data_IF_828562324741
#
_entry.id   IF_828562324741
#
_cell.length_a   1.000
_cell.length_b   1.000
_cell.length_c   1.000
_cell.angle_alpha   90.00
_cell.angle_beta   90.00
_cell.angle_gamma   90.00
#
_symmetry.space_group_name_H-M   'P 1'
#
loop_
_entity.id
_entity.type
_entity.pdbx_description
1 polymer ?
#
# COMPACT_ATOMS: atom_id res chain seq x y z
N UNK A 1 -15.45 -35.84 -13.07
CA UNK A 1 -15.21 -34.63 -13.89
C UNK A 1 -16.53 -34.14 -13.64
N UNK A 2 -17.57 -34.57 -13.89
CA UNK A 2 -19.18 -34.45 -13.62
C UNK A 2 -18.83 -33.28 -12.38
N UNK A 3 -18.48 -33.16 -11.59
CA UNK A 3 -19.39 -32.10 -10.58
C UNK A 3 -18.79 -30.71 -10.55
N UNK A 4 -18.11 -30.43 -11.57
CA UNK A 4 -17.97 -29.12 -11.86
C UNK A 4 -19.24 -28.72 -13.14
N UNK A 5 -20.24 -29.23 -13.49
CA UNK A 5 -22.03 -28.69 -14.25
C UNK A 5 -22.41 -28.45 -13.01
N UNK A 6 -23.38 -27.34 -13.47
CA UNK A 6 -24.89 -27.43 -12.68
C UNK A 6 -25.63 -28.40 -13.01
N UNK A 7 -26.21 -28.32 -11.59
CA UNK A 7 -27.27 -29.75 -11.75
C UNK A 7 -27.98 -30.45 -12.60
N UNK A 8 -28.79 -29.73 -13.31
CA UNK A 8 -29.72 -29.73 -14.73
C UNK A 8 -28.67 -30.56 -15.67
N UNK A 9 -27.88 -29.83 -16.05
CA UNK A 9 -27.15 -30.33 -17.12
C UNK A 9 -26.17 -31.73 -16.89
N UNK A 10 -26.00 -32.20 -15.34
CA UNK A 10 -25.32 -33.85 -15.45
C UNK A 10 -26.79 -34.51 -15.38
N UNK A 11 -27.55 -34.10 -15.18
CA UNK A 11 -29.09 -35.20 -15.59
C UNK A 11 -29.47 -35.47 -16.85
N UNK A 12 -29.29 -34.20 -17.78
CA UNK A 12 -29.59 -34.53 -19.32
C UNK A 12 -28.40 -35.23 -19.88
N UNK A 13 -27.41 -35.29 -19.35
CA UNK A 13 -26.38 -35.52 -19.76
C UNK A 13 -26.30 -37.56 -19.52
N UNK A 14 -26.74 -37.44 -18.15
CA UNK A 14 -26.61 -39.00 -17.69
C UNK A 14 -28.06 -40.10 -18.34
N UNK A 15 -29.06 -38.94 -18.71
CA UNK A 15 -30.02 -39.57 -19.55
C UNK A 15 -29.98 -39.63 -20.68
N UNK A 16 -28.99 -39.28 -21.56
CA UNK A 16 -28.59 -38.95 -22.75
C UNK A 16 -27.79 -40.68 -23.05
N UNK A 17 -26.72 -40.82 -22.00
CA UNK A 17 -26.05 -41.97 -21.95
C UNK A 17 -26.69 -43.10 -21.92
N UNK A 18 -27.54 -43.14 -20.89
CA UNK A 18 -28.39 -44.27 -20.46
C UNK A 18 -29.48 -44.70 -21.91
N UNK A 19 -29.76 -43.82 -22.07
CA UNK A 19 -30.73 -43.88 -23.97
C UNK A 19 -30.02 -44.73 -24.87
N UNK A 20 -28.37 -44.33 -24.74
CA UNK A 20 -27.52 -44.95 -25.70
C UNK A 20 -27.40 -46.05 -25.56
N UNK A 21 -27.52 -47.00 -24.19
CA UNK A 21 -26.94 -47.64 -23.71
C UNK A 21 -28.02 -48.86 -24.08
N UNK A 22 -29.32 -48.75 -23.50
CA UNK A 22 -30.52 -49.00 -23.67
C UNK A 22 -30.91 -49.25 -25.10
N UNK A 23 -30.69 -48.55 -26.36
CA UNK A 23 -30.73 -48.67 -27.64
C UNK A 23 -29.75 -49.75 -27.85
N UNK A 24 -28.39 -49.98 -27.57
CA UNK A 24 -27.39 -50.87 -27.95
C UNK A 24 -28.51 -52.33 -27.33
N UNK A 25 -28.49 -52.07 -25.96
CA UNK A 25 -28.77 -53.66 -25.50
C UNK A 25 -30.16 -54.04 -26.29
N UNK A 26 -31.13 -52.91 -26.73
CA UNK A 26 -32.30 -53.42 -27.78
C UNK A 26 -31.70 -53.70 -29.00
N UNK A 27 -30.82 -53.95 -29.22
CA UNK A 27 -29.98 -54.66 -30.50
C UNK A 27 -29.10 -55.59 -30.47
N UNK A 28 -29.22 -55.72 -29.12
CA UNK A 28 -29.30 -57.42 -28.59
C UNK A 28 -27.82 -57.49 -28.03
N UNK A 29 -26.73 -56.75 -28.04
CA UNK A 29 -25.63 -56.70 -26.92
C UNK A 29 -26.00 -56.43 -25.39
N UNK A 30 -24.95 -57.40 -24.89
CA UNK A 30 -25.10 -57.55 -23.13
C UNK A 30 -24.92 -56.36 -22.70
N UNK A 31 -25.41 -55.78 -21.50
CA UNK A 31 -25.25 -54.40 -20.74
C UNK A 31 -23.80 -54.30 -20.56
N UNK A 32 -22.82 -55.42 -20.28
CA UNK A 32 -21.59 -55.01 -20.38
C UNK A 32 -20.62 -54.88 -21.19
N UNK A 33 -21.10 -55.30 -22.61
CA UNK A 33 -20.64 -55.00 -24.00
C UNK A 33 -20.86 -53.96 -24.19
N UNK A 34 -22.37 -53.30 -23.97
CA UNK A 34 -22.70 -51.78 -24.65
C UNK A 34 -21.74 -50.58 -23.81
N UNK A 35 -20.83 -51.00 -22.56
CA UNK A 35 -20.65 -49.94 -21.70
C UNK A 35 -19.00 -49.91 -22.07
N UNK A 36 -18.71 -51.41 -22.40
CA UNK A 36 -17.52 -51.54 -23.38
C UNK A 36 -17.03 -50.47 -24.38
N UNK A 37 -18.13 -51.35 -24.79
CA UNK A 37 -18.39 -50.09 -26.45
C UNK A 37 -18.34 -48.94 -26.68
N UNK A 38 -18.81 -47.91 -25.76
CA UNK A 38 -18.74 -46.59 -25.43
C UNK A 38 -17.51 -46.56 -25.12
N UNK A 39 -16.39 -47.20 -24.67
CA UNK A 39 -14.97 -47.02 -24.73
C UNK A 39 -14.99 -46.26 -23.11
N UNK A 40 -13.73 -46.34 -22.06
CA UNK A 40 -13.38 -45.44 -21.21
C UNK A 40 -13.48 -43.91 -21.04
N UNK A 41 -14.70 -43.29 -20.40
CA UNK A 41 -14.48 -41.66 -20.22
C UNK A 41 -13.10 -40.70 -20.98
N UNK A 42 -11.96 -41.63 -20.48
CA UNK A 42 -10.99 -41.36 -20.33
C UNK A 42 -10.19 -40.91 -22.26
N UNK A 43 -10.27 -42.57 -22.86
CA UNK A 43 -10.15 -42.76 -24.54
C UNK A 43 -11.11 -41.61 -25.31
N UNK A 44 -12.37 -41.25 -24.87
CA UNK A 44 -13.35 -40.78 -25.54
C UNK A 44 -12.81 -39.33 -25.56
N UNK A 45 -11.99 -38.79 -24.18
CA UNK A 45 -11.65 -37.07 -24.20
C UNK A 45 -10.02 -37.06 -24.50
N UNK A 46 -9.32 -38.11 -24.73
CA UNK A 46 -8.59 -38.49 -25.46
C UNK A 46 -8.44 -38.24 -27.08
N UNK A 47 -9.24 -39.15 -27.56
CA UNK A 47 -9.73 -38.59 -29.02
C UNK A 47 -10.40 -37.29 -29.49
N UNK A 48 -10.91 -36.71 -28.87
CA UNK A 48 -11.59 -35.35 -28.64
C UNK A 48 -10.31 -34.04 -28.64
N UNK A 49 -9.44 -35.08 -27.70
CA UNK A 49 -8.46 -33.90 -27.88
C UNK A 49 -7.22 -34.28 -28.70
N UNK A 50 -7.61 -35.43 -29.83
CA UNK A 50 -6.78 -35.71 -31.08
C UNK A 50 -7.31 -35.39 -31.80
N UNK A 51 -8.73 -34.90 -32.01
CA UNK A 51 -9.70 -35.09 -33.63
C UNK A 51 -9.71 -32.87 -33.57
N UNK A 52 -9.37 -32.43 -32.50
CA UNK A 52 -8.89 -30.96 -32.50
C UNK A 52 -7.45 -30.10 -33.28
N UNK A 53 -8.00 -29.55 -34.27
CA UNK A 53 -6.84 -29.09 -34.97
C UNK A 53 -5.66 -28.18 -34.07
N UNK A 54 -4.64 -28.81 -34.98
CA UNK A 54 -3.38 -28.36 -34.16
C UNK A 54 -2.63 -26.57 -33.55
N UNK A 55 -3.79 -25.82 -33.02
CA UNK A 55 -4.32 -25.16 -32.85
C UNK A 55 -5.19 -24.91 -31.46
N UNK A 56 -4.38 -24.19 -30.70
CA UNK A 56 -3.30 -23.99 -29.94
C UNK A 56 -2.97 -25.05 -28.23
N UNK A 57 -2.84 -26.15 -28.61
CA UNK A 57 -2.01 -26.77 -27.18
C UNK A 57 -0.93 -25.91 -26.01
N UNK A 58 -0.18 -24.48 -26.96
CA UNK A 58 0.07 -23.49 -26.50
C UNK A 58 -0.36 -23.11 -25.42
N UNK A 59 -1.65 -22.35 -25.59
CA UNK A 59 -2.30 -21.21 -24.83
C UNK A 59 -3.31 -22.16 -23.34
N UNK A 60 -3.64 -23.35 -23.58
CA UNK A 60 -4.23 -24.34 -22.72
C UNK A 60 -3.64 -24.84 -21.93
N UNK A 61 -1.86 -24.88 -22.19
CA UNK A 61 -0.54 -25.67 -21.15
C UNK A 61 -0.18 -24.44 -20.52
N UNK A 62 -0.98 -23.32 -20.82
CA UNK A 62 -0.03 -22.25 -19.74
C UNK A 62 -1.31 -21.87 -19.11
N UNK A 63 -2.39 -22.21 -18.82
CA UNK A 63 -3.14 -21.74 -18.06
C UNK A 63 -3.37 -22.89 -17.20
N UNK A 64 -2.68 -24.20 -17.13
CA UNK A 64 -2.29 -24.97 -15.91
C UNK A 64 -1.36 -25.08 -15.06
N UNK A 65 -0.41 -24.94 -16.08
CA UNK A 65 1.03 -24.19 -15.68
C UNK A 65 0.49 -22.59 -14.95
N UNK A 66 0.64 -21.69 -13.71
CA UNK A 66 1.40 -22.34 -12.57
C UNK A 66 1.27 -21.62 -11.65
N UNK A 67 1.01 -22.26 -10.33
CA UNK A 67 1.07 -21.50 -9.08
C UNK A 67 2.48 -21.29 -8.82
N UNK A 68 3.25 -21.82 -9.46
CA UNK A 68 4.62 -21.68 -9.24
C UNK A 68 4.92 -19.86 -9.91
N UNK A 69 4.72 -19.58 -11.56
CA UNK A 69 4.48 -18.67 -12.24
C UNK A 69 3.65 -17.42 -11.07
N UNK A 70 2.92 -17.64 -10.29
CA UNK A 70 2.03 -16.63 -9.55
C UNK A 70 2.66 -16.71 -8.48
N UNK A 71 3.52 -17.23 -7.89
CA UNK A 71 3.79 -17.47 -6.79
C UNK A 71 5.71 -17.01 -7.08
N UNK A 72 6.13 -16.77 -8.41
CA UNK A 72 7.43 -16.09 -8.93
C UNK A 72 6.84 -14.73 -8.83
N UNK A 73 5.60 -14.29 -10.01
CA UNK A 73 5.31 -12.64 -10.18
C UNK A 73 4.88 -12.46 -8.43
N UNK A 74 4.90 -13.31 -7.10
CA UNK A 74 4.14 -12.41 -6.52
C UNK A 74 5.74 -12.17 -5.47
N UNK A 75 6.64 -13.17 -5.37
CA UNK A 75 7.85 -12.79 -5.46
C UNK A 75 8.77 -12.23 -5.86
N UNK A 76 8.83 -12.06 -7.16
CA UNK A 76 9.20 -11.25 -7.96
C UNK A 76 9.08 -9.39 -7.89
N UNK A 77 7.48 -9.26 -7.63
CA UNK A 77 6.48 -8.39 -7.35
C UNK A 77 6.73 -8.21 -5.92
N UNK A 78 7.12 -8.68 -4.59
CA UNK A 78 7.62 -8.07 -3.44
C UNK A 78 9.42 -7.89 -3.41
N UNK A 79 9.88 -8.45 -4.31
CA UNK A 79 11.69 -8.49 -4.04
C UNK A 79 11.34 -6.76 -4.71
N UNK A 80 10.65 -6.50 -5.75
CA UNK A 80 10.73 -5.30 -6.38
C UNK A 80 9.96 -4.26 -4.93
N UNK A 81 8.72 -4.30 -4.85
CA UNK A 81 8.25 -3.51 -3.87
C UNK A 81 8.39 -3.23 -2.46
N UNK A 82 9.42 -4.28 -1.89
CA UNK A 82 10.12 -4.32 -0.49
C UNK A 82 10.89 -3.20 -0.34
N UNK A 83 12.07 -3.36 -1.48
CA UNK A 83 13.45 -1.99 -1.68
C UNK A 83 12.56 -0.77 -1.88
N UNK A 84 11.31 -0.79 -2.69
CA UNK A 84 10.72 0.59 -3.17
C UNK A 84 10.16 1.07 -1.90
N UNK A 85 9.53 0.06 -0.76
CA UNK A 85 8.93 0.96 0.59
C UNK A 85 10.21 1.12 1.06
N UNK A 86 11.23 0.57 1.45
CA UNK A 86 12.33 1.15 2.04
C UNK A 86 12.95 2.21 1.48
N UNK A 87 12.85 2.40 0.49
CA UNK A 87 13.57 3.47 -0.39
C UNK A 87 12.21 5.09 -0.24
N UNK A 88 11.59 4.42 -0.48
CA UNK A 88 9.97 5.73 -0.05
C UNK A 88 10.07 5.72 1.49
N UNK A 89 10.24 5.37 2.56
CA UNK A 89 10.45 5.53 3.82
C UNK A 89 12.14 5.63 3.69
N UNK A 90 13.05 5.83 2.79
CA UNK A 90 14.25 6.76 3.35
C UNK A 90 14.11 8.33 3.07
N UNK A 91 13.78 7.89 1.74
CA UNK A 91 12.87 9.64 1.31
C UNK A 91 12.42 10.08 2.33
N UNK A 92 10.98 9.62 2.78
CA UNK A 92 10.36 10.11 4.04
C UNK A 92 10.98 10.86 5.33
N UNK A 93 11.94 9.70 5.52
CA UNK A 93 12.58 10.17 6.58
C UNK A 93 13.72 11.14 6.57
N UNK A 94 14.45 11.43 5.37
CA UNK A 94 15.10 12.22 5.12
C UNK A 94 14.34 13.80 4.78
N UNK A 95 13.38 13.91 4.13
CA UNK A 95 12.80 15.07 4.40
C UNK A 95 12.19 14.97 5.82
N UNK A 96 12.26 14.20 6.56
CA UNK A 96 11.56 14.61 8.19
C UNK A 96 13.33 15.25 8.75
N UNK A 97 14.22 14.39 8.68
CA UNK A 97 15.45 15.15 9.33
C UNK A 97 15.58 16.34 8.67
N UNK A 98 15.81 16.95 7.63
CA UNK A 98 15.86 17.96 6.92
C UNK A 98 15.28 19.02 7.45
N UNK A 99 13.66 18.61 7.91
CA UNK A 99 12.82 19.48 8.25
C UNK A 99 13.35 19.63 9.78
N UNK A 100 13.94 18.99 10.75
CA UNK A 100 14.12 19.29 12.20
C UNK A 100 15.73 19.85 11.60
N UNK A 101 16.57 19.66 10.83
CA UNK A 101 18.04 20.12 10.85
C UNK A 101 17.22 22.04 10.42
N UNK A 102 16.34 22.08 9.49
CA UNK A 102 16.22 23.47 9.20
C UNK A 102 15.67 24.07 10.54
N UNK A 103 14.80 23.22 11.55
CA UNK A 103 14.22 23.76 13.04
C UNK A 103 15.59 24.07 13.53
N UNK A 104 16.78 23.26 13.51
CA UNK A 104 18.07 23.17 14.24
C UNK A 104 18.77 24.69 13.85
N UNK A 105 18.95 24.61 12.18
CA UNK A 105 19.25 25.72 12.42
C UNK A 105 19.23 27.17 12.49
N UNK A 106 17.46 27.04 12.17
CA UNK A 106 17.15 28.66 13.23
C UNK A 106 17.49 28.84 14.27
N UNK A 107 17.13 27.89 15.19
CA UNK A 107 17.50 27.80 16.42
C UNK A 107 18.84 28.26 16.91
N UNK A 108 19.68 28.00 16.44
CA UNK A 108 20.85 28.40 16.28
C UNK A 108 21.48 29.68 15.53
N UNK A 109 20.71 30.25 14.87
CA UNK A 109 21.03 31.79 14.32
C UNK A 109 19.90 32.39 15.02
N UNK A 110 18.79 31.94 15.89
CA UNK A 110 18.02 32.61 16.91
C UNK A 110 19.32 32.81 18.02
N UNK A 111 20.14 31.80 18.41
CA UNK A 111 20.52 32.21 19.60
C UNK A 111 22.01 32.93 19.28
N UNK A 112 22.86 32.79 18.02
CA UNK A 112 23.78 33.65 17.85
C UNK A 112 23.18 35.32 17.37
N UNK A 113 22.14 35.02 17.08
CA UNK A 113 21.61 36.63 16.92
C UNK A 113 21.25 37.36 18.44
N UNK A 114 20.86 36.44 19.12
CA UNK A 114 20.40 37.19 20.87
C UNK A 114 21.59 37.24 21.38
N UNK A 115 22.66 36.10 21.19
CA UNK A 115 24.24 36.57 21.96
C UNK A 115 25.22 37.86 20.96
N UNK A 116 24.52 38.12 20.08
CA UNK A 116 25.09 39.55 19.26
C UNK A 116 25.07 40.61 19.57
N UNK A 117 23.63 40.64 20.46
CA UNK A 117 23.62 41.85 21.56
C UNK A 117 24.47 42.30 22.53
N UNK A 118 24.34 41.38 23.10
CA UNK A 118 25.72 41.36 24.63
C UNK A 118 26.92 41.52 24.20
N UNK A 119 27.06 40.62 22.81
CA UNK A 119 28.65 40.91 22.69
C UNK A 119 28.87 42.20 21.58
N UNK A 120 27.76 42.47 21.01
CA UNK A 120 27.72 44.08 20.62
C UNK A 120 28.00 45.00 21.60
N UNK A 121 27.31 44.98 22.87
CA UNK A 121 27.30 45.93 23.46
C UNK A 121 28.67 45.80 24.51
N UNK A 122 29.16 44.98 24.61
CA UNK A 122 30.47 45.04 24.98
C UNK A 122 31.58 46.03 24.32
N UNK A 123 31.74 45.46 22.59
CA UNK A 123 32.28 46.29 21.92
C UNK A 123 32.11 47.38 21.40
N UNK A 124 30.90 48.09 21.66
CA UNK A 124 30.51 49.14 21.75
C UNK A 124 30.98 49.68 23.13
N UNK A 125 30.69 49.26 24.60
CA UNK A 125 31.63 50.08 25.59
C UNK A 125 32.76 50.15 25.28
N UNK A 126 33.80 48.90 24.54
CA UNK A 126 35.26 49.10 24.56
C UNK A 126 35.80 50.50 23.80
N UNK A 127 34.57 50.61 22.51
CA UNK A 127 34.69 51.46 21.72
C UNK A 127 34.31 52.77 22.11
N UNK A 128 33.52 52.45 23.05
CA UNK A 128 33.29 54.38 23.69
C UNK A 128 34.27 54.81 24.58
N UNK A 129 35.16 53.86 25.66
CA UNK A 129 36.48 54.08 25.77
C UNK A 129 37.62 54.50 25.36
N UNK A 130 37.62 54.15 24.11
CA UNK A 130 38.54 54.18 22.92
C UNK A 130 38.33 55.56 22.31
N UNK A 131 36.86 56.42 22.72
CA UNK A 131 36.69 57.43 22.13
C UNK A 131 36.28 57.55 20.90
N UNK A 132 35.87 56.16 20.10
CA UNK A 132 34.57 56.14 19.08
C UNK A 132 33.31 56.07 19.17
N UNK A 133 33.10 57.00 19.34
CA UNK A 133 31.65 57.21 20.09
C UNK A 133 30.64 57.19 18.68
N UNK A 134 30.68 57.31 17.44
CA UNK A 134 30.07 56.45 16.13
C UNK A 134 30.54 55.31 16.29
N UNK A 135 31.20 54.20 16.62
CA UNK A 135 31.60 52.92 16.33
C UNK A 135 30.74 52.55 17.59
N UNK A 136 30.67 52.92 18.52
CA UNK A 136 30.18 52.21 19.34
C UNK A 136 28.45 52.34 19.27
N UNK A 137 28.21 53.36 19.02
CA UNK A 137 26.58 53.32 18.41
C UNK A 137 26.10 52.45 17.41
N UNK A 138 27.22 52.37 16.44
CA UNK A 138 26.87 51.85 15.20
C UNK A 138 26.77 49.83 15.50
N UNK A 139 27.60 49.39 16.69
CA UNK A 139 27.51 48.35 16.96
C UNK A 139 26.20 47.80 17.87
N UNK A 140 25.78 48.76 18.99
CA UNK A 140 24.85 48.42 19.77
C UNK A 140 23.45 48.49 19.00
N UNK A 141 23.67 49.12 17.99
CA UNK A 141 22.25 49.56 16.85
C UNK A 141 22.24 48.15 15.97
N UNK A 142 23.40 47.50 15.37
CA UNK A 142 23.40 46.33 14.67
C UNK A 142 22.99 44.80 15.64
N UNK A 143 23.23 45.03 17.11
CA UNK A 143 23.13 44.35 18.32
C UNK A 143 22.02 44.07 18.10
N UNK A 144 21.43 45.32 18.29
CA UNK A 144 19.51 45.27 18.71
C UNK A 144 18.86 45.16 17.31
N UNK A 145 19.15 45.33 16.39
CA UNK A 145 18.54 45.27 14.72
C UNK A 145 18.76 43.36 15.18
N UNK A 146 20.21 42.59 14.77
CA UNK A 146 20.15 40.88 15.02
C UNK A 146 19.03 40.63 15.59
N UNK A 147 19.09 40.89 17.24
CA UNK A 147 18.04 40.35 18.23
C UNK A 147 16.88 40.54 17.68
N UNK A 148 16.38 41.74 17.23
CA UNK A 148 15.00 41.67 16.80
C UNK A 148 14.66 40.98 15.52
N UNK A 149 15.47 40.50 14.63
CA UNK A 149 15.27 39.97 13.56
C UNK A 149 15.54 38.20 13.94
N UNK A 150 16.23 37.92 14.74
CA UNK A 150 16.19 36.13 15.59
C UNK A 150 15.02 36.40 16.48
N UNK A 151 14.06 37.43 16.84
CA UNK A 151 12.54 36.93 17.44
C UNK A 151 11.69 36.44 16.48
N UNK A 152 11.99 37.62 14.70
CA UNK A 152 11.04 37.20 13.96
C UNK A 152 11.05 35.62 13.55
N UNK A 153 12.32 35.58 13.45
CA UNK A 153 13.08 34.08 12.56
C UNK A 153 12.05 32.50 13.87
N UNK A 154 12.32 32.90 14.35
CA UNK A 154 11.86 32.24 15.50
C UNK A 154 9.77 32.34 15.52
N UNK A 155 9.33 33.21 15.20
CA UNK A 155 7.78 33.50 15.15
C UNK A 155 7.37 32.30 13.53
N UNK A 156 8.45 32.89 12.35
CA UNK A 156 7.97 31.87 11.28
C UNK A 156 8.21 30.76 11.13
N UNK A 157 9.30 30.18 12.50
CA UNK A 157 9.50 28.98 12.35
C UNK A 157 8.45 28.05 13.05
N UNK A 158 8.48 28.75 14.10
CA UNK A 158 7.28 28.08 14.62
C UNK A 158 5.59 28.19 13.76
N UNK A 159 5.13 28.96 13.34
CA UNK A 159 4.04 29.05 12.35
C UNK A 159 4.25 28.02 11.05
N UNK A 160 5.58 28.21 10.78
CA UNK A 160 5.56 26.79 9.44
C UNK A 160 5.51 25.50 9.95
N UNK A 161 6.14 24.99 11.11
CA UNK A 161 6.09 24.07 11.79
C UNK A 161 4.45 23.45 12.22
N UNK A 162 3.50 24.53 12.86
CA UNK A 162 2.38 23.80 13.22
C UNK A 162 1.55 23.96 11.85
N UNK A 163 1.88 24.95 10.74
CA UNK A 163 1.51 24.47 9.67
C UNK A 163 1.57 23.02 9.07
N UNK A 164 2.58 22.30 9.21
CA UNK A 164 3.66 20.98 8.75
C UNK A 164 2.70 20.08 9.59
N UNK A 165 2.82 20.38 11.68
CA UNK A 165 2.23 19.32 12.27
C UNK A 165 0.60 19.31 11.95
N UNK A 166 0.10 20.45 11.14
CA UNK A 166 -1.60 20.56 11.10
C UNK A 166 -1.89 19.55 9.60
N UNK A 167 -1.12 19.79 8.69
CA UNK A 167 -1.16 18.52 7.86
C UNK A 167 -0.58 17.25 7.87
N UNK A 168 -0.07 16.96 8.44
CA UNK A 168 0.42 15.90 9.25
C UNK A 168 -0.77 15.35 10.09
N UNK A 169 -1.34 15.74 10.72
CA UNK A 169 -2.52 15.26 12.04
C UNK A 169 -3.89 15.24 10.62
N UNK A 170 -3.72 15.91 9.28
CA UNK A 170 -4.76 15.56 8.72
C UNK A 170 -4.54 14.34 7.65
N UNK A 171 -3.69 14.44 7.27
CA UNK A 171 -2.83 12.89 6.62
C UNK A 171 -3.14 12.03 7.32
N UNK A 172 -2.84 11.94 8.35
CA UNK A 172 -2.85 10.53 9.72
C UNK A 172 -4.45 10.42 9.78
N UNK A 173 -5.43 11.16 9.92
CA UNK A 173 -6.82 11.12 9.95
C UNK A 173 -7.33 10.89 8.79
N UNK A 174 -7.16 10.89 7.80
CA UNK A 174 -7.62 10.38 7.02
C UNK A 174 -7.58 9.25 6.48
N UNK A 175 -5.86 9.04 6.66
CA UNK A 175 -5.16 7.44 6.79
C UNK A 175 -6.27 6.15 7.74
N UNK A 176 -6.39 6.87 8.84
CA UNK A 176 -7.02 5.84 10.18
C UNK A 176 -8.31 6.00 9.82
N UNK A 177 -9.49 7.11 9.14
CA UNK A 177 -10.81 6.89 9.14
C UNK A 177 -11.63 5.63 8.39
N UNK A 178 -10.46 4.96 7.19
CA UNK A 178 -11.17 3.46 6.70
C UNK A 178 -11.12 2.27 8.13
N UNK A 179 -9.99 2.11 8.64
CA UNK A 179 -9.60 1.29 9.66
C UNK A 179 -10.95 1.20 10.55
N UNK A 180 -11.17 2.80 11.32
CA UNK A 180 -11.85 3.01 12.55
C UNK A 180 -13.28 2.69 11.88
N UNK A 181 -13.54 2.90 10.86
CA UNK A 181 -14.96 2.98 10.01
C UNK A 181 -15.09 1.21 9.73
N UNK A 182 -14.77 0.49 9.38
CA UNK A 182 -14.86 -0.93 9.34
C UNK A 182 -14.95 -1.76 10.26
N UNK A 183 -14.02 -1.10 11.71
CA UNK A 183 -14.49 -1.51 13.12
C UNK A 183 -15.34 -1.65 13.59
N UNK A 184 -15.69 -0.51 13.32
CA UNK A 184 -16.90 0.00 13.61
C UNK A 184 -18.53 -0.38 12.68
N UNK A 185 -18.41 -1.00 11.98
CA UNK A 185 -19.36 -1.52 11.17
C UNK A 185 -19.20 -3.37 11.16
N UNK A 186 -17.91 -3.68 11.82
CA UNK A 186 -18.24 -5.28 12.70
C UNK A 186 -18.59 -5.10 13.71
N UNK A 187 -18.62 -4.97 14.55
CA UNK A 187 -19.20 -4.28 15.33
C UNK A 187 -20.78 -3.98 15.86
N UNK A 188 -21.33 -3.29 15.12
CA UNK A 188 -22.95 -3.14 14.56
C UNK A 188 -23.35 -4.13 14.05
N UNK A 189 -22.91 -5.08 13.00
CA UNK A 189 -23.26 -6.28 12.82
C UNK A 189 -23.47 -7.63 13.61
N UNK A 190 -22.30 -7.25 14.61
CA UNK A 190 -22.39 -8.61 15.34
C UNK A 190 -23.48 -8.13 16.51
N UNK A 191 -23.80 -6.86 16.67
CA UNK A 191 -25.01 -7.15 17.81
C UNK A 191 -26.34 -7.03 17.26
N UNK A 192 -26.50 -6.41 15.92
CA UNK A 192 -27.15 -6.69 15.09
C UNK A 192 -27.89 -8.15 15.16
N UNK A 193 -27.04 -9.15 14.65
CA UNK A 193 -26.66 -10.57 14.70
C UNK A 193 -27.52 -11.30 16.14
N UNK A 194 -26.76 -10.94 17.14
CA UNK A 194 -26.67 -11.42 18.83
C UNK A 194 -28.73 -10.79 19.25
N UNK A 195 -29.48 -9.44 18.81
CA UNK A 195 -30.23 -9.26 18.96
C UNK A 195 -31.74 -10.20 18.37
N UNK A 196 -30.89 -10.49 17.15
CA UNK A 196 -32.00 -11.52 16.38
C UNK A 196 -31.68 -12.65 16.59
N UNK A 197 -31.27 -13.40 17.57
CA UNK A 197 -30.88 -14.77 17.83
C UNK A 197 -31.82 -14.86 19.37
N UNK A 198 -32.23 -13.61 19.94
CA UNK A 198 -32.84 -13.65 21.49
C UNK A 198 -34.32 -13.06 20.39
N UNK A 199 -34.82 -12.97 19.62
CA UNK A 199 -36.14 -12.53 19.54
C UNK A 199 -36.99 -14.30 18.77
#
# INVERSE_FOLDING_TARGET
MLACLPKDARAESLTFYAEMIDDRIEDGMTEEEAVDALGSPGMAAEAILDDLPAVPRAVVKTRRKSRALMWTLIILGSVVWVPLLIAFAFVALSVYACIWILVACLWIVAVALIVALPAGVLIAFWGAMAGNIPFALAEAGAGLFGAGLGIAMVYISLAATKRLACLSREWMRKMTSPFVRMRGSEADGARRSSAAQTA
#
